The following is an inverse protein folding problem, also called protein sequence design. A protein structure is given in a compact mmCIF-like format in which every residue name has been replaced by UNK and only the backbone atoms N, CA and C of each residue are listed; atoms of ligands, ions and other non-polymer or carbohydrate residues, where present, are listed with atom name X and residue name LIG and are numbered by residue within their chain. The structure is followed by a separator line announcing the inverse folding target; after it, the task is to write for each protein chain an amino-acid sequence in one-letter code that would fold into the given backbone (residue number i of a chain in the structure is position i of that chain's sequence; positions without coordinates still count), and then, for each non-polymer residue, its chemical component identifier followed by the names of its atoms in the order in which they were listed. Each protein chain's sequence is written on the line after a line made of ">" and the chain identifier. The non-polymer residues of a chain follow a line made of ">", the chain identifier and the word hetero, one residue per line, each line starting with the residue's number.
data_IF_938658472572
#
_entry.id   IF_938658472572
#
_cell.length_a   1.000
_cell.length_b   1.000
_cell.length_c   1.000
_cell.angle_alpha   90.00
_cell.angle_beta   90.00
_cell.angle_gamma   90.00
#
_symmetry.space_group_name_H-M   'P 1'
#
loop_
_entity.id
_entity.type
_entity.pdbx_description
1 polymer ?
2 water ?
#
# COMPACT_ATOMS: atom_id res chain seq x y z
N UNK A 1 -3.65 -16.15 -14.66
CA UNK A 1 -2.49 -15.82 -13.84
C UNK A 1 -2.98 -15.54 -12.39
N UNK A 2 -2.12 -14.74 -11.73
CA UNK A 2 -2.57 -14.27 -10.42
C UNK A 2 -3.39 -13.02 -10.51
N UNK A 3 -3.76 -12.51 -9.32
CA UNK A 3 -4.55 -11.30 -9.16
C UNK A 3 -3.81 -10.33 -8.27
N UNK A 4 -3.73 -9.09 -8.73
CA UNK A 4 -3.17 -7.99 -7.97
C UNK A 4 -4.25 -6.90 -7.84
N UNK A 5 -4.48 -6.42 -6.62
CA UNK A 5 -5.38 -5.30 -6.39
C UNK A 5 -4.65 -4.32 -5.51
N UNK A 6 -4.75 -3.05 -5.85
CA UNK A 6 -4.22 -1.99 -5.02
C UNK A 6 -5.15 -0.78 -5.02
N UNK A 7 -4.96 0.07 -4.03
CA UNK A 7 -5.66 1.33 -3.94
C UNK A 7 -4.71 2.45 -4.33
N UNK A 8 -5.27 3.45 -5.03
CA UNK A 8 -4.64 4.71 -5.35
C UNK A 8 -5.32 5.83 -4.59
N UNK A 9 -4.63 6.98 -4.52
CA UNK A 9 -4.99 8.02 -3.57
C UNK A 9 -5.39 9.34 -4.22
N UNK A 10 -6.10 10.15 -3.44
CA UNK A 10 -6.50 11.48 -3.88
C UNK A 10 -5.27 12.38 -4.05
N UNK A 11 -5.48 13.50 -4.73
CA UNK A 11 -4.38 14.44 -4.97
C UNK A 11 -3.84 14.97 -3.67
N UNK A 12 -4.71 15.27 -2.69
CA UNK A 12 -4.22 15.77 -1.41
C UNK A 12 -3.41 14.71 -0.67
N UNK A 13 -3.84 13.45 -0.72
CA UNK A 13 -3.03 12.40 -0.09
C UNK A 13 -1.66 12.25 -0.76
N UNK A 14 -1.62 12.27 -2.10
CA UNK A 14 -0.34 12.16 -2.80
C UNK A 14 0.58 13.32 -2.44
N UNK A 15 0.02 14.53 -2.36
CA UNK A 15 0.84 15.67 -1.96
C UNK A 15 1.47 15.41 -0.58
N UNK A 16 0.70 14.86 0.38
CA UNK A 16 1.22 14.60 1.73
C UNK A 16 2.27 13.50 1.74
N UNK A 17 2.09 12.47 0.94
CA UNK A 17 3.09 11.41 0.87
C UNK A 17 4.40 11.87 0.23
N UNK A 18 4.32 12.69 -0.83
CA UNK A 18 5.54 13.23 -1.45
C UNK A 18 6.25 14.19 -0.52
N UNK A 19 5.50 14.96 0.25
CA UNK A 19 6.12 15.81 1.27
C UNK A 19 6.88 14.99 2.29
N UNK A 20 6.32 13.84 2.69
CA UNK A 20 7.02 12.95 3.63
C UNK A 20 8.33 12.42 3.03
N UNK A 21 8.29 12.01 1.76
CA UNK A 21 9.50 11.55 1.09
C UNK A 21 10.57 12.64 0.99
N UNK A 22 10.15 13.86 0.61
CA UNK A 22 11.12 14.96 0.44
C UNK A 22 11.68 15.37 1.77
N UNK A 23 10.82 15.46 2.79
CA UNK A 23 11.24 15.97 4.08
C UNK A 23 12.17 14.99 4.78
N UNK A 24 12.02 13.69 4.54
CA UNK A 24 12.94 12.68 5.07
C UNK A 24 14.17 12.46 4.18
N UNK A 25 14.24 13.09 3.02
CA UNK A 25 15.40 12.96 2.11
C UNK A 25 15.63 11.51 1.70
N UNK A 26 14.56 10.80 1.43
CA UNK A 26 14.70 9.39 1.16
C UNK A 26 15.44 9.16 -0.16
N UNK A 27 16.41 8.25 -0.18
CA UNK A 27 16.95 7.81 -1.46
C UNK A 27 15.94 6.92 -2.16
N UNK A 28 16.09 6.80 -3.47
CA UNK A 28 15.24 5.95 -4.29
C UNK A 28 13.75 6.11 -3.97
N UNK A 29 13.24 7.35 -3.95
CA UNK A 29 11.81 7.54 -3.63
C UNK A 29 10.91 6.93 -4.69
N UNK A 30 9.78 6.37 -4.25
CA UNK A 30 8.74 5.90 -5.18
C UNK A 30 8.15 7.10 -5.95
N UNK A 31 8.09 7.06 -7.28
CA UNK A 31 7.46 8.16 -8.04
C UNK A 31 5.99 8.38 -7.69
N UNK A 32 5.52 9.63 -7.86
CA UNK A 32 4.14 9.96 -7.50
C UNK A 32 3.11 9.03 -8.13
N UNK A 33 3.27 8.74 -9.42
CA UNK A 33 2.31 7.91 -10.12
C UNK A 33 2.28 6.49 -9.58
N UNK A 34 3.33 6.06 -8.89
CA UNK A 34 3.47 4.70 -8.39
C UNK A 34 3.08 4.49 -6.93
N UNK A 35 2.79 5.55 -6.18
CA UNK A 35 2.37 5.37 -4.80
C UNK A 35 1.05 4.63 -4.72
N UNK A 36 0.95 3.65 -3.82
CA UNK A 36 -0.23 2.79 -3.76
C UNK A 36 -0.22 1.98 -2.47
N UNK A 37 -1.32 1.26 -2.20
CA UNK A 37 -1.33 0.26 -1.12
C UNK A 37 -1.93 -1.02 -1.67
N UNK A 38 -1.16 -2.10 -1.56
CA UNK A 38 -1.63 -3.42 -1.98
C UNK A 38 -2.75 -3.93 -1.07
N UNK A 39 -3.80 -4.48 -1.69
CA UNK A 39 -4.90 -5.15 -1.01
C UNK A 39 -4.84 -6.66 -1.24
N UNK A 40 -4.56 -7.07 -2.48
CA UNK A 40 -4.57 -8.47 -2.88
C UNK A 40 -3.26 -8.77 -3.61
N UNK A 41 -2.61 -9.90 -3.25
CA UNK A 41 -1.42 -10.39 -3.95
C UNK A 41 -1.57 -11.89 -3.93
N UNK A 42 -2.25 -12.41 -4.93
CA UNK A 42 -2.75 -13.79 -4.94
C UNK A 42 -2.23 -14.50 -6.18
N UNK A 43 -1.72 -15.72 -5.98
CA UNK A 43 -1.25 -16.54 -7.08
C UNK A 43 -2.41 -17.14 -7.88
N UNK A 44 -3.66 -17.01 -7.39
CA UNK A 44 -4.90 -17.44 -8.04
C UNK A 44 -5.81 -16.24 -8.29
N UNK A 45 -6.63 -16.32 -9.32
CA UNK A 45 -7.46 -15.20 -9.76
C UNK A 45 -8.92 -15.43 -9.37
N UNK A 46 -9.57 -14.41 -8.81
CA UNK A 46 -10.98 -14.43 -8.42
C UNK A 46 -11.66 -13.16 -8.92
N UNK A 47 -13.02 -13.14 -9.08
CA UNK A 47 -13.74 -11.97 -9.64
C UNK A 47 -13.97 -10.85 -8.62
N UNK A 48 -12.87 -10.33 -8.13
CA UNK A 48 -12.90 -9.22 -7.19
C UNK A 48 -13.51 -7.99 -7.89
N UNK A 49 -14.50 -7.34 -7.24
CA UNK A 49 -15.18 -6.15 -7.78
C UNK A 49 -14.57 -4.90 -7.14
N UNK A 50 -13.87 -4.10 -7.95
CA UNK A 50 -13.19 -2.92 -7.45
C UNK A 50 -14.20 -1.91 -6.94
N UNK A 51 -13.75 -1.15 -5.97
CA UNK A 51 -14.60 -0.28 -5.22
C UNK A 51 -14.93 0.95 -6.01
N UNK A 52 -15.98 1.56 -5.53
CA UNK A 52 -16.74 2.61 -6.17
C UNK A 52 -16.87 3.67 -5.10
N UNK A 53 -16.51 4.89 -5.43
CA UNK A 53 -16.50 5.97 -4.45
C UNK A 53 -15.12 6.24 -3.89
N UNK A 54 -15.11 7.23 -2.99
CA UNK A 54 -13.88 7.81 -2.48
C UNK A 54 -14.15 8.26 -1.06
N UNK A 55 -13.19 8.00 -0.16
CA UNK A 55 -13.34 8.32 1.25
C UNK A 55 -12.03 8.00 2.00
N UNK A 56 -11.95 8.50 3.23
CA UNK A 56 -10.77 8.29 4.06
C UNK A 56 -10.69 6.86 4.62
N UNK A 57 -9.51 6.23 4.50
CA UNK A 57 -9.28 4.85 4.90
C UNK A 57 -8.27 4.69 6.03
N UNK A 58 -7.49 5.72 6.35
CA UNK A 58 -6.55 5.69 7.47
C UNK A 58 -6.23 7.15 7.74
N UNK A 59 -5.81 7.43 8.97
CA UNK A 59 -5.42 8.79 9.30
C UNK A 59 -4.02 8.89 9.89
N UNK A 60 -3.28 7.79 9.96
CA UNK A 60 -1.94 7.77 10.50
C UNK A 60 -1.20 6.51 10.08
N UNK A 61 0.13 6.51 10.29
CA UNK A 61 0.90 5.28 10.11
C UNK A 61 2.26 5.39 10.75
N UNK A 62 3.01 4.27 10.76
CA UNK A 62 4.35 4.22 11.33
C UNK A 62 5.36 3.72 10.29
N UNK A 63 6.58 4.25 10.32
CA UNK A 63 7.63 3.76 9.43
C UNK A 63 8.18 2.42 9.87
N UNK A 64 8.36 1.52 8.91
CA UNK A 64 8.97 0.23 9.13
C UNK A 64 9.72 -0.16 7.85
N UNK A 65 10.80 -0.95 7.99
CA UNK A 65 11.49 -1.53 6.84
C UNK A 65 10.89 -2.89 6.56
N UNK A 66 10.53 -3.12 5.29
CA UNK A 66 10.06 -4.41 4.78
C UNK A 66 11.11 -4.82 3.75
N UNK A 67 11.91 -5.83 4.06
CA UNK A 67 12.86 -6.33 3.09
C UNK A 67 12.12 -6.95 1.93
N UNK A 68 12.64 -6.74 0.73
CA UNK A 68 12.06 -7.34 -0.45
C UNK A 68 12.76 -8.65 -0.74
N UNK A 69 12.16 -9.41 -1.66
CA UNK A 69 12.71 -10.68 -2.04
C UNK A 69 14.07 -10.58 -2.71
N UNK A 70 14.39 -9.44 -3.32
CA UNK A 70 15.72 -9.23 -3.89
C UNK A 70 16.73 -8.80 -2.85
N UNK A 71 16.31 -8.61 -1.61
CA UNK A 71 17.19 -8.18 -0.56
C UNK A 71 17.26 -6.68 -0.35
N UNK A 72 16.41 -5.90 -1.03
CA UNK A 72 16.37 -4.46 -0.79
C UNK A 72 15.68 -4.13 0.53
N UNK A 73 16.22 -3.15 1.24
CA UNK A 73 15.55 -2.60 2.43
C UNK A 73 14.62 -1.48 1.97
N UNK A 74 13.35 -1.81 1.74
CA UNK A 74 12.34 -0.83 1.38
C UNK A 74 11.77 -0.20 2.65
N UNK A 75 11.52 1.11 2.60
CA UNK A 75 10.89 1.79 3.71
C UNK A 75 9.41 2.05 3.41
N UNK A 76 8.52 1.66 4.35
CA UNK A 76 7.07 1.76 4.18
C UNK A 76 6.43 2.52 5.35
N UNK A 77 5.24 3.07 5.07
CA UNK A 77 4.33 3.63 6.05
C UNK A 77 3.27 2.56 6.35
N UNK A 78 3.35 1.91 7.51
CA UNK A 78 2.43 0.85 7.91
C UNK A 78 1.19 1.45 8.58
N UNK A 79 0.01 1.01 8.19
CA UNK A 79 -1.26 1.51 8.65
C UNK A 79 -2.09 0.43 9.34
N UNK A 80 -2.97 0.86 10.25
CA UNK A 80 -4.11 0.08 10.72
C UNK A 80 -5.35 0.61 10.00
N UNK A 81 -5.92 -0.17 9.11
CA UNK A 81 -7.05 0.31 8.32
C UNK A 81 -8.13 -0.75 8.30
N UNK A 82 -9.25 -0.50 9.00
CA UNK A 82 -10.39 -1.40 8.95
C UNK A 82 -10.85 -1.63 7.51
N UNK A 83 -10.86 -0.56 6.71
CA UNK A 83 -11.27 -0.68 5.31
C UNK A 83 -10.37 -1.67 4.55
N UNK A 84 -9.05 -1.44 4.57
CA UNK A 84 -8.16 -2.30 3.76
C UNK A 84 -8.20 -3.74 4.25
N UNK A 85 -8.21 -3.95 5.58
CA UNK A 85 -8.31 -5.30 6.11
C UNK A 85 -9.61 -5.98 5.69
N UNK A 86 -10.71 -5.23 5.69
CA UNK A 86 -12.00 -5.78 5.23
C UNK A 86 -11.95 -6.10 3.74
N UNK A 87 -11.32 -5.27 2.91
CA UNK A 87 -11.24 -5.58 1.47
C UNK A 87 -10.35 -6.81 1.23
N UNK A 88 -9.24 -6.93 1.96
CA UNK A 88 -8.41 -8.13 1.88
C UNK A 88 -9.19 -9.37 2.29
N UNK A 89 -10.04 -9.24 3.33
CA UNK A 89 -10.86 -10.37 3.78
C UNK A 89 -11.97 -10.69 2.80
N UNK A 90 -12.52 -9.69 2.10
CA UNK A 90 -13.44 -9.92 0.98
C UNK A 90 -12.78 -10.75 -0.10
N UNK A 91 -11.57 -10.37 -0.53
CA UNK A 91 -10.85 -11.20 -1.51
C UNK A 91 -10.65 -12.63 -1.00
N UNK A 92 -10.24 -12.77 0.26
CA UNK A 92 -10.09 -14.11 0.84
C UNK A 92 -11.40 -14.88 0.84
N UNK A 93 -12.51 -14.22 1.16
CA UNK A 93 -13.81 -14.87 1.17
C UNK A 93 -14.21 -15.32 -0.24
N UNK A 94 -13.81 -14.57 -1.28
CA UNK A 94 -14.00 -14.98 -2.67
C UNK A 94 -13.11 -16.14 -3.09
N UNK A 95 -12.04 -16.41 -2.34
CA UNK A 95 -11.13 -17.51 -2.63
C UNK A 95 -9.67 -17.12 -2.86
N UNK A 96 -9.30 -15.84 -2.79
CA UNK A 96 -7.94 -15.45 -3.05
C UNK A 96 -7.03 -16.00 -1.94
N UNK A 97 -5.75 -16.24 -2.28
CA UNK A 97 -4.76 -16.68 -1.32
C UNK A 97 -3.79 -15.54 -1.05
N UNK A 98 -3.04 -15.71 0.04
CA UNK A 98 -2.04 -14.74 0.45
C UNK A 98 -0.97 -15.51 1.22
N UNK A 99 0.14 -15.84 0.55
CA UNK A 99 1.09 -16.80 1.10
C UNK A 99 2.16 -16.11 1.95
N UNK A 100 1.69 -15.41 2.99
CA UNK A 100 2.51 -14.70 3.96
C UNK A 100 1.85 -14.79 5.32
N UNK A 101 2.63 -14.71 6.40
CA UNK A 101 2.05 -14.93 7.73
C UNK A 101 0.98 -13.92 8.13
N UNK A 102 1.08 -12.67 7.68
CA UNK A 102 0.10 -11.65 8.05
C UNK A 102 -0.07 -10.63 6.92
N UNK A 103 -1.27 -10.04 6.85
CA UNK A 103 -1.55 -8.89 5.98
C UNK A 103 -1.36 -7.62 6.79
N UNK A 104 -0.40 -6.80 6.37
CA UNK A 104 -0.05 -5.57 7.08
C UNK A 104 -0.12 -4.42 6.07
N UNK A 105 -1.26 -3.73 6.00
CA UNK A 105 -1.39 -2.65 5.00
C UNK A 105 -0.30 -1.61 5.16
N UNK A 106 0.25 -1.20 4.01
CA UNK A 106 1.33 -0.21 3.99
C UNK A 106 1.40 0.52 2.67
N UNK A 107 2.11 1.64 2.68
CA UNK A 107 2.46 2.43 1.49
C UNK A 107 3.98 2.49 1.43
N UNK A 108 4.58 1.88 0.39
CA UNK A 108 6.04 1.96 0.22
C UNK A 108 6.42 3.37 -0.19
N UNK A 109 7.43 3.90 0.49
CA UNK A 109 7.93 5.25 0.23
C UNK A 109 9.29 5.28 -0.46
N UNK A 110 10.17 4.32 -0.18
CA UNK A 110 11.47 4.21 -0.85
C UNK A 110 11.71 2.77 -1.20
N UNK A 111 12.22 2.55 -2.43
CA UNK A 111 12.53 1.20 -2.87
C UNK A 111 13.74 0.57 -2.14
N UNK A 112 14.64 1.38 -1.63
CA UNK A 112 15.94 0.90 -1.16
C UNK A 112 16.62 1.99 -0.39
N UNK A 113 16.72 1.84 0.94
CA UNK A 113 17.38 2.81 1.78
C UNK A 113 18.82 2.41 2.13
N UNK A 114 19.36 1.38 1.50
CA UNK A 114 20.77 1.05 1.68
C UNK A 114 21.10 0.59 3.09
N UNK A 115 21.99 1.31 3.77
CA UNK A 115 22.33 1.05 5.16
C UNK A 115 21.60 1.95 6.15
N UNK A 116 20.76 2.89 5.69
CA UNK A 116 20.12 3.89 6.53
C UNK A 116 18.97 3.32 7.35
N UNK A 117 18.61 4.05 8.41
CA UNK A 117 17.44 3.72 9.22
C UNK A 117 16.58 4.97 9.38
N UNK A 118 15.25 4.77 9.46
CA UNK A 118 14.29 5.85 9.68
C UNK A 118 13.20 5.36 10.62
N UNK A 119 12.78 6.19 11.58
CA UNK A 119 11.75 5.85 12.56
C UNK A 119 10.78 7.02 12.70
N UNK A 120 9.48 6.73 12.83
CA UNK A 120 8.51 7.79 13.01
C UNK A 120 7.07 7.38 12.95
N UNK A 121 6.19 8.16 13.55
CA UNK A 121 4.75 7.98 13.47
C UNK A 121 4.14 9.24 12.89
N UNK A 122 3.39 9.13 11.79
CA UNK A 122 2.91 10.27 11.02
C UNK A 122 1.38 10.33 10.94
N UNK A 123 0.84 11.53 10.96
CA UNK A 123 -0.57 11.79 10.74
C UNK A 123 -0.74 12.22 9.28
N UNK A 124 -1.46 11.42 8.52
CA UNK A 124 -1.64 11.62 7.07
C UNK A 124 -3.09 11.22 6.79
N UNK A 125 -3.98 12.10 6.26
CA UNK A 125 -5.31 11.65 5.81
C UNK A 125 -5.11 10.86 4.53
N UNK A 126 -5.33 9.56 4.61
CA UNK A 126 -5.15 8.68 3.46
C UNK A 126 -6.53 8.49 2.84
N UNK A 127 -6.76 9.12 1.69
CA UNK A 127 -8.06 9.12 1.02
C UNK A 127 -7.96 8.25 -0.22
N UNK A 128 -8.80 7.24 -0.25
CA UNK A 128 -8.92 6.37 -1.41
C UNK A 128 -9.54 7.12 -2.58
N UNK A 129 -8.87 7.11 -3.73
CA UNK A 129 -9.45 7.61 -4.99
C UNK A 129 -10.13 6.49 -5.73
N UNK A 130 -9.46 5.37 -5.93
CA UNK A 130 -10.05 4.22 -6.57
C UNK A 130 -9.18 3.02 -6.26
N UNK A 131 -9.76 1.85 -6.42
CA UNK A 131 -9.03 0.60 -6.47
C UNK A 131 -8.86 0.20 -7.93
N UNK A 132 -7.79 -0.53 -8.21
CA UNK A 132 -7.60 -1.15 -9.51
C UNK A 132 -7.25 -2.62 -9.30
N UNK A 133 -7.72 -3.42 -10.23
CA UNK A 133 -7.43 -4.85 -10.24
C UNK A 133 -6.91 -5.23 -11.61
N UNK A 134 -5.93 -6.12 -11.61
CA UNK A 134 -5.25 -6.47 -12.84
C UNK A 134 -4.55 -7.83 -12.68
N UNK A 135 -4.14 -8.38 -13.82
CA UNK A 135 -3.40 -9.64 -13.80
C UNK A 135 -2.02 -9.43 -13.17
N UNK A 136 -1.59 -10.42 -12.37
CA UNK A 136 -0.31 -10.44 -11.68
C UNK A 136 0.64 -11.45 -12.33
N UNK A 137 1.81 -10.98 -12.77
CA UNK A 137 2.89 -11.82 -13.34
C UNK A 137 3.44 -12.78 -12.30
#
# INVERSE_FOLDING_TARGET
>A
SGLYVAAKFSESTLDALEELQRSLKLPNPVPRDKLHTTIVYSRVNVPYKVASGSFEIADKGKLTVFETQSGNRALVLEMDSDYLSARHSYAKALGASYDYPDYRPHITLSYNIGVLNFSGEYKVPVVLDREYSEELDLEWSDKD
#
